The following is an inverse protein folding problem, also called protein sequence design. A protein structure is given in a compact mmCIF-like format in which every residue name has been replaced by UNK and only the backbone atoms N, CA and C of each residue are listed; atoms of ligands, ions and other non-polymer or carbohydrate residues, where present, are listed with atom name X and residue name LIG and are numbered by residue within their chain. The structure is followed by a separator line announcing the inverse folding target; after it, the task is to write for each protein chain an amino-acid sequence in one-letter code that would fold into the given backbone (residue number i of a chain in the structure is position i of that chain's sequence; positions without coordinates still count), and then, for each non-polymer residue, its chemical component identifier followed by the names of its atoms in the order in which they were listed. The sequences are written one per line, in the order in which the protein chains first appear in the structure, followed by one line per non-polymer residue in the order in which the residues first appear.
data_IF_599278396782
#
_entry.id   IF_599278396782
#
_cell.length_a   1.000
_cell.length_b   1.000
_cell.length_c   1.000
_cell.angle_alpha   90.00
_cell.angle_beta   90.00
_cell.angle_gamma   90.00
#
_symmetry.space_group_name_H-M   'P 1'
#
loop_
_entity.id
_entity.type
_entity.pdbx_description
1 polymer ?
#
# COMPACT_ATOMS: atom_id res chain seq x y z
N UNK A 1 -32.29 -13.22 -86.98
CA UNK A 1 -31.55 -13.65 -85.58
C UNK A 1 -30.50 -12.72 -85.31
N UNK A 2 -30.90 -11.72 -84.45
CA UNK A 2 -30.65 -11.33 -82.91
C UNK A 2 -29.55 -10.83 -82.49
N UNK A 3 -29.47 -9.55 -82.59
CA UNK A 3 -28.75 -8.43 -81.02
C UNK A 3 -27.69 -8.84 -80.30
N UNK A 4 -26.86 -8.39 -80.19
CA UNK A 4 -26.34 -8.05 -78.51
C UNK A 4 -25.29 -7.14 -78.87
N UNK A 5 -24.86 -5.44 -78.83
CA UNK A 5 -25.08 -4.81 -77.47
C UNK A 5 -23.61 -5.40 -76.61
N UNK A 6 -22.77 -5.18 -76.40
CA UNK A 6 -22.00 -5.04 -75.45
C UNK A 6 -21.05 -3.73 -74.53
N UNK A 7 -21.88 -3.35 -73.70
CA UNK A 7 -21.60 -2.66 -73.03
C UNK A 7 -20.25 -2.65 -72.46
N UNK A 8 -19.48 -1.30 -72.38
CA UNK A 8 -18.33 -0.54 -71.81
C UNK A 8 -18.75 -0.79 -69.89
N UNK A 9 -18.13 -1.51 -68.88
CA UNK A 9 -18.47 -1.36 -67.43
C UNK A 9 -16.99 -0.72 -67.57
N UNK A 10 -17.00 0.62 -67.13
CA UNK A 10 -15.73 1.54 -65.65
C UNK A 10 -16.09 0.76 -64.82
N UNK A 11 -15.01 -0.55 -64.38
CA UNK A 11 -14.69 -0.91 -62.90
C UNK A 11 -13.82 0.26 -62.10
N UNK A 12 -14.45 0.99 -60.89
CA UNK A 12 -13.70 1.55 -59.88
C UNK A 12 -13.47 1.08 -58.69
N UNK A 13 -11.98 0.62 -58.56
CA UNK A 13 -11.90 -0.32 -57.72
C UNK A 13 -11.94 0.85 -56.54
N UNK A 14 -12.57 0.37 -55.25
CA UNK A 14 -12.26 0.83 -53.79
C UNK A 14 -10.47 0.82 -53.52
N UNK A 15 -10.38 2.01 -53.34
CA UNK A 15 -9.24 1.91 -52.29
C UNK A 15 -9.74 1.25 -50.71
N UNK A 16 -9.15 -0.15 -50.55
CA UNK A 16 -9.57 -0.78 -49.29
C UNK A 16 -8.09 0.19 -48.28
N UNK A 17 -9.04 1.08 -47.38
CA UNK A 17 -8.00 1.48 -46.28
C UNK A 17 -8.00 0.17 -45.29
N UNK A 18 -6.60 0.07 -45.20
CA UNK A 18 -6.18 -0.65 -44.20
C UNK A 18 -6.53 0.09 -43.05
N UNK A 19 -7.62 -0.66 -42.51
CA UNK A 19 -7.72 -0.27 -41.00
C UNK A 19 -6.95 -1.06 -40.33
N UNK A 20 -6.21 -0.61 -39.46
CA UNK A 20 -5.14 -0.96 -38.65
C UNK A 20 -6.13 -1.85 -37.67
N UNK A 21 -5.97 -2.55 -37.30
CA UNK A 21 -6.30 -3.98 -36.11
C UNK A 21 -6.03 -3.12 -34.98
N UNK A 22 -7.21 -2.65 -33.95
CA UNK A 22 -6.94 -2.14 -32.60
C UNK A 22 -5.79 -3.09 -31.91
N UNK A 23 -4.83 -2.72 -31.12
CA UNK A 23 -3.76 -3.27 -30.53
C UNK A 23 -4.77 -4.26 -30.18
N UNK A 24 -3.95 -5.87 -30.07
CA UNK A 24 -4.16 -6.77 -29.68
C UNK A 24 -4.00 -6.38 -27.58
N UNK A 25 -4.18 -6.85 -26.49
CA UNK A 25 -3.98 -6.44 -25.42
C UNK A 25 -2.94 -7.50 -25.04
N UNK A 26 -1.74 -6.23 -25.54
CA UNK A 26 -0.27 -6.87 -24.76
C UNK A 26 -0.42 -7.18 -23.20
N UNK A 27 0.34 -8.04 -22.97
CA UNK A 27 0.70 -8.51 -21.50
C UNK A 27 1.08 -6.87 -20.53
N UNK A 28 0.08 -6.35 -19.99
CA UNK A 28 0.68 -5.59 -19.48
C UNK A 28 1.63 -5.62 -17.73
N UNK A 29 2.97 -6.04 -18.53
CA UNK A 29 3.73 -6.05 -17.49
C UNK A 29 4.04 -4.97 -17.10
N UNK A 30 4.13 -4.81 -15.59
CA UNK A 30 4.94 -3.43 -14.87
C UNK A 30 5.89 -3.90 -13.91
N UNK A 31 6.74 -3.14 -13.92
CA UNK A 31 8.14 -3.06 -13.51
C UNK A 31 8.74 -2.30 -12.20
N UNK A 32 8.89 -2.22 -10.84
CA UNK A 32 9.08 -1.61 -10.17
C UNK A 32 10.68 -1.67 -9.52
N UNK A 33 11.68 -1.13 -9.43
CA UNK A 33 13.20 -1.22 -8.63
C UNK A 33 13.08 -0.36 -7.74
N UNK A 34 12.62 0.21 -7.74
CA UNK A 34 12.95 0.92 -6.10
C UNK A 34 11.15 1.25 -5.33
N UNK A 35 10.90 1.95 -4.08
CA UNK A 35 10.15 2.10 -3.49
C UNK A 35 9.22 3.17 -3.68
N UNK A 36 9.97 4.11 -4.80
CA UNK A 36 9.53 5.27 -5.52
C UNK A 36 8.42 4.11 -6.43
N UNK A 37 9.01 3.89 -7.21
CA UNK A 37 8.40 3.04 -8.54
C UNK A 37 7.07 2.45 -8.04
N UNK A 38 7.42 1.74 -7.05
CA UNK A 38 6.58 0.75 -6.29
C UNK A 38 4.83 1.44 -5.83
N UNK A 39 5.45 2.52 -4.98
CA UNK A 39 4.70 3.13 -4.53
C UNK A 39 3.52 3.67 -5.67
N UNK A 40 4.25 4.68 -6.83
CA UNK A 40 3.24 4.80 -8.50
C UNK A 40 2.31 4.18 -8.41
N UNK A 41 2.98 2.91 -9.07
CA UNK A 41 2.88 1.55 -9.72
C UNK A 41 1.24 1.25 -8.76
N UNK A 42 1.49 0.69 -7.55
CA UNK A 42 0.56 0.35 -6.31
C UNK A 42 -0.90 1.42 -6.59
N UNK A 43 -0.24 2.82 -6.68
CA UNK A 43 -1.13 4.01 -6.61
C UNK A 43 -2.18 3.98 -7.74
N UNK A 44 -1.38 3.72 -9.31
CA UNK A 44 -1.94 3.22 -10.64
C UNK A 44 -3.02 2.57 -10.46
N UNK A 45 -2.50 1.15 -10.15
CA UNK A 45 -3.39 0.07 -9.88
C UNK A 45 -4.67 0.34 -9.34
N UNK A 46 -4.75 1.26 -7.91
CA UNK A 46 -6.04 1.50 -7.05
C UNK A 46 -6.51 2.57 -8.12
N UNK A 47 -5.94 3.30 -8.93
CA UNK A 47 -6.39 4.32 -9.62
C UNK A 47 -7.59 4.15 -10.60
N UNK A 48 -8.90 4.19 -9.72
CA UNK A 48 -9.93 4.20 -10.31
C UNK A 48 -11.07 5.68 -10.03
N UNK A 49 -12.35 5.94 -10.65
CA UNK A 49 -13.04 7.16 -10.03
C UNK A 49 -13.35 7.01 -9.13
N UNK A 50 -13.08 6.28 -8.21
CA UNK A 50 -13.09 5.92 -6.47
C UNK A 50 -12.29 6.34 -5.52
N UNK A 51 -10.98 5.97 -5.82
CA UNK A 51 -9.94 6.03 -4.94
C UNK A 51 -8.69 6.96 -5.39
N UNK A 52 -8.81 8.11 -4.68
CA UNK A 52 -7.31 9.17 -4.72
C UNK A 52 -6.36 8.93 -3.41
N UNK A 53 -4.98 9.36 -4.05
CA UNK A 53 -4.47 9.53 -3.02
C UNK A 53 -5.11 10.58 -1.84
N UNK A 54 -4.60 10.01 -0.57
CA UNK A 54 -4.50 10.72 0.32
C UNK A 54 -3.34 12.00 0.39
N UNK A 55 -4.00 13.58 1.27
CA UNK A 55 -3.01 14.30 1.86
C UNK A 55 -2.81 13.93 2.48
N UNK A 56 -0.80 13.48 2.72
CA UNK A 56 -0.34 13.45 3.83
C UNK A 56 0.69 14.62 4.57
N UNK A 57 0.23 15.52 5.52
CA UNK A 57 1.50 16.61 6.14
C UNK A 57 2.14 15.85 6.91
N UNK A 58 3.62 16.13 6.84
CA UNK A 58 4.84 16.02 7.87
C UNK A 58 3.99 16.25 9.25
N UNK A 59 4.47 14.85 10.22
CA UNK A 59 4.45 15.37 11.49
C UNK A 59 6.26 15.32 11.97
N UNK A 60 5.83 16.39 12.60
CA UNK A 60 7.83 16.43 13.44
C UNK A 60 7.62 15.43 14.52
N UNK A 61 8.80 14.89 14.45
CA UNK A 61 9.41 13.62 15.74
C UNK A 61 10.12 13.77 16.45
N UNK A 62 9.44 14.19 17.75
CA UNK A 62 10.21 14.55 19.32
C UNK A 62 10.82 13.83 19.90
N UNK A 63 11.90 13.18 20.21
CA UNK A 63 12.75 12.27 20.88
C UNK A 63 12.69 13.12 22.31
N UNK A 64 12.34 12.22 23.19
CA UNK A 64 12.65 12.37 24.71
C UNK A 64 13.13 11.31 25.46
N UNK A 65 14.06 11.29 26.57
CA UNK A 65 14.12 10.37 27.51
C UNK A 65 14.04 11.27 29.07
N UNK A 66 13.31 10.27 29.89
CA UNK A 66 13.14 10.65 31.25
C UNK A 66 13.36 9.53 32.12
N UNK A 67 12.83 9.64 33.25
CA UNK A 67 13.05 8.33 34.62
C UNK A 67 12.48 7.35 34.24
N UNK A 68 11.03 7.77 33.21
CA UNK A 68 10.00 5.91 32.78
C UNK A 68 10.96 5.90 31.15
N UNK A 69 11.67 5.86 31.51
CA UNK A 69 12.42 5.53 29.68
C UNK A 69 12.39 6.70 28.56
N UNK A 70 12.88 6.13 27.47
CA UNK A 70 12.74 6.52 26.23
C UNK A 70 11.27 6.52 25.22
N UNK A 71 10.97 8.21 25.15
CA UNK A 71 10.13 8.13 23.93
C UNK A 71 10.33 8.85 22.60
N UNK A 72 9.33 8.77 21.69
CA UNK A 72 9.49 9.42 20.29
C UNK A 72 8.08 10.21 20.35
N UNK A 73 7.34 11.11 20.38
CA UNK A 73 6.58 12.16 20.92
C UNK A 73 5.50 12.42 19.48
N UNK A 74 4.91 12.04 18.69
CA UNK A 74 4.81 12.47 17.29
C UNK A 74 2.82 13.40 17.23
N UNK A 75 2.79 14.14 17.67
CA UNK A 75 1.58 15.07 17.94
C UNK A 75 0.20 14.12 19.14
N UNK A 76 -0.12 14.08 18.48
CA UNK A 76 -1.32 12.98 19.50
C UNK A 76 -1.01 11.79 20.07
N UNK A 77 0.50 11.42 19.48
CA UNK A 77 0.61 10.14 19.70
C UNK A 77 2.15 10.49 20.84
N UNK A 78 2.87 9.10 21.39
CA UNK A 78 3.65 9.29 21.60
C UNK A 78 4.19 7.49 21.86
N UNK A 79 5.35 7.28 20.85
CA UNK A 79 5.75 5.90 20.73
C UNK A 79 6.74 5.93 22.16
N UNK A 80 6.71 4.82 23.11
CA UNK A 80 7.93 4.54 23.99
C UNK A 80 8.36 3.11 23.52
N UNK A 81 9.96 3.82 23.09
CA UNK A 81 10.75 3.29 22.79
C UNK A 81 11.31 2.00 24.00
N UNK A 82 11.29 2.24 25.05
CA UNK A 82 12.04 2.09 26.26
C UNK A 82 11.29 1.71 27.35
N UNK A 83 10.82 1.07 28.13
CA UNK A 83 11.81 -0.66 28.24
C UNK A 83 10.98 -1.23 27.45
N UNK A 84 9.86 -1.11 26.50
CA UNK A 84 9.03 -2.31 26.34
C UNK A 84 8.39 -2.53 25.10
N UNK A 85 8.33 -0.99 24.34
CA UNK A 85 7.83 -0.84 23.06
C UNK A 85 5.88 -0.71 23.19
N UNK A 86 6.04 0.58 23.27
CA UNK A 86 4.41 0.63 23.16
C UNK A 86 3.84 2.11 22.41
N UNK A 87 2.49 2.28 21.77
CA UNK A 87 2.30 3.25 21.00
C UNK A 87 0.79 3.66 22.28
N UNK A 88 1.59 4.82 22.84
CA UNK A 88 0.29 5.64 23.37
C UNK A 88 -0.21 6.83 22.72
N UNK A 89 -1.21 7.31 23.40
CA UNK A 89 -2.19 8.72 23.39
C UNK A 89 -1.17 9.69 23.88
N UNK A 90 -1.62 11.20 23.47
CA UNK A 90 -0.53 12.22 23.49
C UNK A 90 -1.40 12.97 24.06
N UNK A 91 -2.31 12.82 24.39
CA UNK A 91 -3.42 14.20 24.83
C UNK A 91 -2.76 14.94 26.01
N UNK A 92 -2.78 16.51 25.76
CA UNK A 92 -1.99 17.17 27.10
C UNK A 92 -3.50 17.63 27.75
N UNK A 93 -2.46 17.18 28.88
CA UNK A 93 -3.84 16.97 30.11
C UNK A 93 -5.09 15.76 30.69
N UNK A 94 -4.49 15.03 30.05
CA UNK A 94 -5.02 13.77 29.92
C UNK A 94 -4.23 12.39 30.26
N UNK A 95 -4.31 11.37 30.98
CA UNK A 95 -4.04 10.28 31.20
C UNK A 95 -3.17 9.52 29.61
N UNK A 96 -2.37 9.33 29.60
CA UNK A 96 -1.58 8.47 28.70
C UNK A 96 -2.48 6.79 28.99
N UNK A 97 -2.69 6.56 27.44
CA UNK A 97 -3.74 5.64 27.54
C UNK A 97 -2.60 4.53 26.24
N UNK A 98 -2.50 2.96 26.88
CA UNK A 98 -1.71 2.13 25.54
C UNK A 98 -3.00 2.09 24.67
N UNK A 99 -2.54 2.19 23.37
CA UNK A 99 -3.34 1.86 22.04
C UNK A 99 -3.34 0.20 21.96
N UNK A 100 -4.70 -0.28 21.65
CA UNK A 100 -4.43 -1.71 21.49
C UNK A 100 -3.89 -1.78 20.17
N UNK A 101 -2.24 -2.54 19.78
CA UNK A 101 -1.92 -2.80 18.41
C UNK A 101 -2.59 -4.22 18.04
N UNK A 102 -3.37 -3.62 16.83
CA UNK A 102 -4.08 -4.81 16.16
C UNK A 102 -2.82 -5.22 14.78
N UNK A 103 -2.68 -6.36 14.87
CA UNK A 103 -1.36 -6.90 13.45
C UNK A 103 -1.86 -8.01 12.69
N UNK A 104 -1.97 -7.07 11.56
CA UNK A 104 -2.66 -7.60 9.87
C UNK A 104 -1.28 -8.22 9.73
N UNK A 105 -1.49 -9.48 9.98
CA UNK A 105 -0.34 -10.86 9.51
C UNK A 105 -0.99 -11.76 8.11
N UNK A 106 0.26 -11.38 7.25
CA UNK A 106 -0.21 -12.52 6.24
C UNK A 106 -0.91 -13.79 6.29
N UNK A 107 -1.47 -14.29 5.22
CA UNK A 107 -2.18 -15.54 5.20
C UNK A 107 -2.17 -16.80 5.98
N UNK A 108 -0.97 -16.85 5.97
CA UNK A 108 -0.05 -17.83 6.52
C UNK A 108 -0.18 -17.84 8.47
N UNK A 109 -0.25 -16.43 8.62
CA UNK A 109 -0.77 -16.32 10.45
C UNK A 109 0.54 -16.39 10.50
N UNK A 110 1.89 -15.89 10.02
CA UNK A 110 3.25 -15.96 10.34
C UNK A 110 3.42 -14.81 11.10
N UNK A 111 4.41 -14.45 12.02
CA UNK A 111 4.51 -13.53 13.11
C UNK A 111 4.61 -12.56 12.02
N UNK A 112 4.54 -11.26 12.44
CA UNK A 112 5.61 -10.05 12.05
C UNK A 112 7.06 -9.74 12.46
N UNK A 113 7.64 -9.23 11.62
CA UNK A 113 9.06 -8.98 12.35
C UNK A 113 8.96 -8.25 13.83
N UNK A 114 9.84 -8.19 14.79
CA UNK A 114 9.67 -7.24 15.35
C UNK A 114 9.86 -5.67 15.39
N UNK A 115 9.15 -5.30 15.99
CA UNK A 115 9.37 -3.82 15.54
C UNK A 115 10.71 -3.06 16.40
N UNK A 116 11.09 -2.56 15.47
CA UNK A 116 11.94 -1.14 16.14
C UNK A 116 10.87 -0.09 16.45
N UNK A 117 11.04 0.07 17.55
CA UNK A 117 9.89 0.89 18.93
C UNK A 117 10.14 2.41 18.37
N UNK A 118 11.10 2.75 17.20
CA UNK A 118 11.81 4.06 17.03
C UNK A 118 10.73 4.34 15.63
N UNK A 119 10.20 4.86 15.47
CA UNK A 119 9.44 6.03 14.02
C UNK A 119 10.39 6.50 13.17
N UNK A 120 10.99 5.97 11.91
CA UNK A 120 11.30 6.63 11.09
C UNK A 120 10.41 7.86 10.40
N UNK A 121 9.26 7.92 10.20
CA UNK A 121 8.27 8.82 9.95
C UNK A 121 7.24 8.96 10.75
N UNK A 122 6.30 10.16 10.57
CA UNK A 122 5.04 10.21 10.55
C UNK A 122 4.27 11.14 10.15
N UNK A 123 3.12 10.99 9.24
CA UNK A 123 2.46 11.65 8.64
C UNK A 123 0.82 11.55 9.87
N UNK A 124 0.12 13.01 9.19
CA UNK A 124 -0.96 13.31 9.46
C UNK A 124 -1.78 12.36 7.88
N UNK A 125 -3.09 12.29 8.00
CA UNK A 125 -3.80 11.45 7.13
C UNK A 125 -4.95 12.47 7.15
N UNK A 126 -5.23 12.39 5.65
CA UNK A 126 -6.28 13.15 5.50
C UNK A 126 -7.20 12.91 4.16
N UNK A 127 -8.29 12.88 4.46
CA UNK A 127 -9.78 11.76 3.76
C UNK A 127 -10.47 13.34 3.33
N UNK A 128 -10.32 13.79 1.64
CA UNK A 128 -10.74 15.54 1.48
C UNK A 128 -10.37 16.17 2.48
N UNK A 129 -11.19 17.18 3.37
CA UNK A 129 -11.14 17.76 3.93
C UNK A 129 -10.96 17.57 5.27
N UNK A 130 -10.83 16.05 6.45
CA UNK A 130 -10.81 15.53 6.94
C UNK A 130 -9.94 15.02 7.74
N UNK A 131 -9.32 15.36 9.01
CA UNK A 131 -8.24 14.03 9.21
C UNK A 131 -8.86 12.89 9.57
N UNK A 132 -8.32 11.81 8.98
CA UNK A 132 -8.73 10.33 9.50
C UNK A 132 -7.99 10.03 10.63
N UNK A 133 -6.73 10.23 10.17
CA UNK A 133 -5.60 9.37 11.95
C UNK A 133 -4.58 10.00 11.43
N UNK A 134 -3.39 9.29 11.95
CA UNK A 134 -2.11 9.87 11.96
C UNK A 134 -1.20 8.25 10.98
N UNK A 135 -0.43 8.31 10.18
CA UNK A 135 0.19 7.06 9.89
C UNK A 135 1.71 7.08 10.42
N UNK A 136 2.47 6.08 11.17
CA UNK A 136 3.85 6.01 11.58
C UNK A 136 4.69 4.85 10.57
N UNK A 137 5.76 5.33 9.88
CA UNK A 137 6.15 4.46 9.66
C UNK A 137 7.79 3.71 10.77
N UNK A 138 8.08 2.87 10.59
CA UNK A 138 8.82 1.87 11.50
C UNK A 138 10.21 1.76 10.08
N UNK A 139 11.23 1.46 10.40
CA UNK A 139 12.15 0.96 9.63
C UNK A 139 12.46 -0.50 10.09
N UNK A 140 12.74 -1.66 9.83
CA UNK A 140 13.24 -2.90 10.47
C UNK A 140 14.56 -2.76 10.49
N UNK A 141 15.39 -2.93 11.31
CA UNK A 141 16.96 -2.63 11.11
C UNK A 141 17.14 -4.24 11.66
N UNK A 142 16.63 -5.46 10.93
CA UNK A 142 16.77 -7.07 11.05
C UNK A 142 15.85 -7.73 10.88
N UNK A 143 15.18 -8.13 9.80
CA UNK A 143 15.03 -9.24 9.35
C UNK A 143 15.67 -9.34 7.56
N UNK A 144 16.73 -9.88 7.63
CA UNK A 144 17.49 -9.71 6.14
C UNK A 144 19.06 -9.81 6.55
N UNK A 145 19.60 -9.82 7.48
CA UNK A 145 20.79 -10.01 7.52
C UNK A 145 21.35 -11.44 6.64
N UNK A 146 21.64 -10.60 5.62
CA UNK A 146 22.08 -11.30 4.07
C UNK A 146 20.87 -11.93 3.51
N UNK A 147 19.95 -11.51 2.51
CA UNK A 147 18.94 -12.80 2.08
C UNK A 147 18.55 -11.71 0.53
N UNK A 148 17.69 -12.60 -0.42
CA UNK A 148 16.76 -12.05 -1.03
C UNK A 148 15.87 -11.04 -1.00
N UNK A 149 15.64 -10.66 -0.72
CA UNK A 149 14.24 -9.47 -0.42
C UNK A 149 14.54 -8.96 0.75
N UNK A 150 15.34 -8.03 1.22
CA UNK A 150 15.90 -7.18 2.56
C UNK A 150 15.18 -6.19 2.84
N UNK A 151 14.02 -5.59 2.29
CA UNK A 151 13.47 -4.19 2.20
C UNK A 151 11.72 -4.35 3.02
N UNK A 152 11.91 -5.25 4.21
CA UNK A 152 10.29 -4.68 4.45
C UNK A 152 10.74 -3.63 5.70
N UNK A 153 9.39 -3.17 6.00
CA UNK A 153 9.18 -1.73 6.47
C UNK A 153 7.46 -2.08 7.37
N UNK A 154 7.37 -1.33 8.48
CA UNK A 154 6.04 -1.52 8.80
C UNK A 154 5.46 -0.33 8.75
N UNK A 155 4.13 -0.34 8.81
CA UNK A 155 3.42 0.81 8.66
C UNK A 155 2.18 0.85 10.12
N UNK A 156 2.38 1.98 10.77
CA UNK A 156 1.34 1.79 11.88
C UNK A 156 -0.20 2.96 11.67
N UNK A 157 -1.27 2.23 11.15
CA UNK A 157 -2.45 3.50 10.94
C UNK A 157 -3.11 3.75 12.28
N UNK A 158 -3.16 4.56 12.84
CA UNK A 158 -3.99 5.04 14.18
C UNK A 158 -5.36 5.94 13.27
N UNK A 159 -6.66 5.52 13.52
CA UNK A 159 -7.65 6.15 12.89
C UNK A 159 -7.96 7.18 13.97
N UNK A 160 -8.51 8.28 13.83
CA UNK A 160 -9.02 9.79 14.73
C UNK A 160 -10.37 9.52 14.93
N UNK A 161 -10.90 9.74 16.27
CA UNK A 161 -12.31 9.85 16.54
C UNK A 161 -12.85 11.53 15.78
N UNK A 162 -13.95 11.99 15.86
CA UNK A 162 -14.43 13.22 15.25
C UNK A 162 -14.16 14.26 16.14
N UNK A 163 -13.85 14.18 16.98
CA UNK A 163 -12.61 15.60 18.19
C UNK A 163 -11.70 15.23 17.95
N UNK A 164 -11.06 14.77 16.78
CA UNK A 164 -9.66 14.56 16.40
C UNK A 164 -8.54 13.92 17.61
N UNK A 165 -8.62 13.29 18.53
CA UNK A 165 -8.15 12.18 19.14
C UNK A 165 -7.71 11.13 18.67
N UNK A 166 -6.91 10.11 19.26
CA UNK A 166 -6.50 9.13 18.84
C UNK A 166 -7.96 7.99 19.02
N UNK A 167 -7.79 7.06 18.13
CA UNK A 167 -8.90 5.68 18.77
C UNK A 167 -7.94 5.45 19.59
N UNK A 168 -8.93 3.61 20.20
CA UNK A 168 -8.23 3.19 20.81
C UNK A 168 -7.39 2.18 20.68
N UNK A 169 -7.05 2.14 19.11
CA UNK A 169 -6.76 1.38 17.93
C UNK A 169 -5.95 1.66 17.52
N UNK A 170 -4.94 0.66 17.00
CA UNK A 170 -3.72 1.17 15.97
C UNK A 170 -3.63 -0.27 15.03
N UNK A 171 -3.37 -0.08 13.95
CA UNK A 171 -3.69 -1.36 12.98
C UNK A 171 -2.06 -1.21 12.18
N UNK A 172 -1.28 -2.48 12.56
CA UNK A 172 0.07 -2.62 12.25
C UNK A 172 -0.04 -3.67 10.83
N UNK A 173 0.95 -2.90 9.84
CA UNK A 173 1.11 -3.88 8.47
C UNK A 173 2.59 -3.76 8.57
N UNK A 174 2.99 -5.05 7.93
CA UNK A 174 4.28 -5.02 7.44
C UNK A 174 4.32 -5.83 6.33
N UNK A 175 5.01 -4.96 5.31
CA UNK A 175 5.28 -5.12 3.90
C UNK A 175 6.41 -5.46 2.76
N UNK A 176 6.53 -5.51 1.94
CA UNK A 176 7.95 -5.03 1.09
C UNK A 176 7.76 -3.58 0.36
N UNK A 177 8.87 -2.80 0.96
CA UNK A 177 8.31 -1.20 0.53
C UNK A 177 7.57 -0.77 1.01
N UNK A 178 6.91 -1.12 1.88
CA UNK A 178 5.42 -0.50 2.25
C UNK A 178 6.01 1.05 2.95
N UNK A 179 4.40 2.07 2.65
CA UNK A 179 4.69 3.52 2.87
C UNK A 179 3.60 3.59 3.18
N UNK A 180 2.81 4.82 4.14
CA UNK A 180 2.08 5.32 4.11
C UNK A 180 1.58 6.49 3.04
N UNK A 181 2.76 6.64 1.89
CA UNK A 181 2.31 7.16 1.13
C UNK A 181 1.73 6.87 -0.42
N UNK A 182 1.34 5.24 0.05
CA UNK A 182 0.94 4.05 -0.55
C UNK A 182 -0.97 4.61 -0.40
N UNK A 183 -0.86 5.10 0.64
CA UNK A 183 -2.57 5.30 0.83
C UNK A 183 -3.45 6.15 -0.22
N UNK A 184 -4.56 5.26 0.08
CA UNK A 184 -5.65 5.96 -1.06
C UNK A 184 -6.63 5.79 -0.25
N UNK A 185 -7.49 6.93 -0.81
CA UNK A 185 -8.35 6.91 -0.26
C UNK A 185 -9.91 7.10 -1.59
N UNK A 186 -11.38 6.54 -1.02
CA UNK A 186 -12.83 6.54 -1.11
C UNK A 186 -13.15 8.08 0.00
N UNK A 187 -13.15 9.22 -1.08
CA UNK A 187 -13.08 9.89 -0.04
C UNK A 187 -14.89 9.83 -0.06
N UNK A 188 -16.01 9.25 -0.60
CA UNK A 188 -17.39 9.43 -0.33
C UNK A 188 -17.40 8.44 0.85
N UNK A 189 -16.84 7.70 1.19
CA UNK A 189 -16.99 6.28 2.41
C UNK A 189 -15.87 6.72 3.09
N UNK A 190 -15.19 7.34 2.96
CA UNK A 190 -14.19 8.07 4.45
C UNK A 190 -12.82 6.43 4.34
N UNK A 191 -13.28 5.62 3.38
CA UNK A 191 -12.39 4.46 3.59
C UNK A 191 -10.82 4.95 2.87
N UNK A 192 -10.06 4.41 3.52
CA UNK A 192 -8.60 4.33 3.29
C UNK A 192 -8.43 2.89 2.81
N UNK A 193 -7.80 2.70 1.70
CA UNK A 193 -7.31 1.50 1.40
C UNK A 193 -5.47 1.45 0.65
N UNK A 194 -5.02 1.03 1.27
CA UNK A 194 -3.30 0.25 1.84
C UNK A 194 -2.75 -0.82 0.95
N UNK A 195 -2.55 -0.66 0.01
CA UNK A 195 -1.73 -1.65 -0.53
C UNK A 195 -0.45 -2.37 0.21
N UNK A 196 -0.19 -3.41 0.48
CA UNK A 196 0.48 -4.44 0.79
C UNK A 196 1.29 -5.39 -0.05
N UNK A 197 2.89 -5.46 -0.30
CA UNK A 197 2.94 -6.69 -0.87
C UNK A 197 3.27 -7.64 0.42
N UNK A 198 3.13 -8.58 0.35
CA UNK A 198 2.93 -10.03 1.85
C UNK A 198 3.66 -11.27 1.17
N UNK A 199 4.28 -11.86 1.78
CA UNK A 199 4.77 -13.44 1.84
C UNK A 199 3.63 -14.24 1.09
N UNK A 200 3.38 -14.77 0.33
CA UNK A 200 2.44 -16.37 -0.01
C UNK A 200 2.74 -17.34 0.94
N UNK A 201 1.78 -18.01 1.64
CA UNK A 201 1.84 -19.06 2.68
C UNK A 201 2.86 -20.73 2.00
N UNK A 202 2.56 -20.71 0.79
CA UNK A 202 3.28 -21.83 0.62
C UNK A 202 4.62 -21.59 -0.42
N UNK A 203 5.55 -20.57 -0.23
CA UNK A 203 6.71 -20.65 -0.70
C UNK A 203 7.59 -21.03 0.12
N UNK A 204 8.33 -21.81 -0.92
CA UNK A 204 9.43 -22.81 -0.18
C UNK A 204 10.79 -22.00 0.11
N UNK A 205 11.11 -22.27 0.92
CA UNK A 205 12.58 -21.05 1.29
C UNK A 205 13.25 -20.58 -0.05
N UNK A 206 13.13 -21.02 -0.95
CA UNK A 206 14.20 -20.80 -2.25
C UNK A 206 13.46 -19.95 -3.02
N UNK A 207 12.18 -19.74 -3.11
CA UNK A 207 10.99 -18.55 -3.52
C UNK A 207 10.20 -17.56 -2.76
N UNK A 208 10.66 -17.18 -2.74
CA UNK A 208 9.66 -16.10 -1.41
C UNK A 208 8.44 -15.35 -2.53
N UNK A 209 7.22 -16.00 -2.99
CA UNK A 209 6.55 -15.47 -3.46
C UNK A 209 5.78 -14.54 -3.07
N UNK A 210 5.26 -13.23 -3.44
CA UNK A 210 4.69 -11.91 -2.59
C UNK A 210 3.21 -11.85 -3.58
N UNK A 211 2.17 -11.55 -2.69
CA UNK A 211 0.74 -11.50 -3.50
C UNK A 211 0.67 -9.86 -2.54
N UNK A 212 0.20 -8.80 -3.61
CA UNK A 212 -0.15 -8.08 -3.18
C UNK A 212 -2.03 -8.15 -2.15
N UNK A 213 -2.22 -7.22 -1.49
CA UNK A 213 -2.95 -7.50 -0.54
C UNK A 213 -3.46 -5.65 -0.48
N UNK A 214 -4.81 -5.55 -0.62
CA UNK A 214 -5.56 -4.24 -0.50
C UNK A 214 -6.90 -4.26 1.29
N UNK A 215 -5.34 -3.49 1.96
CA UNK A 215 -6.36 -3.27 3.46
C UNK A 215 -6.53 -1.98 3.03
N UNK A 216 -8.62 -2.31 3.26
CA UNK A 216 -9.21 -1.50 3.48
C UNK A 216 -9.84 -0.88 5.02
N UNK A 217 -9.46 -0.15 5.40
CA UNK A 217 -9.53 0.78 6.75
C UNK A 217 -10.22 1.71 7.08
N UNK A 218 -11.96 1.98 7.68
CA UNK A 218 -12.87 2.18 7.94
C UNK A 218 -12.87 2.89 9.62
N UNK A 219 -13.28 3.92 9.32
CA UNK A 219 -12.81 4.52 11.25
C UNK A 219 -13.83 3.74 11.99
N UNK A 220 -14.90 2.87 11.71
CA UNK A 220 -15.94 2.02 12.15
C UNK A 220 -15.88 0.58 12.10
N UNK A 221 -15.40 0.14 10.99
CA UNK A 221 -15.12 -1.60 10.81
C UNK A 221 -14.01 -2.16 10.38
N UNK A 222 -12.63 -1.21 11.39
CA UNK A 222 -11.58 -1.25 11.37
C UNK A 222 -10.81 -1.58 9.87
N UNK A 223 -9.77 -2.86 10.07
CA UNK A 223 -9.16 -3.09 8.88
C UNK A 223 -9.41 -4.38 8.48
N UNK A 224 -9.42 -4.94 6.95
CA UNK A 224 -9.53 -6.01 6.54
C UNK A 224 -8.37 -6.09 4.95
N UNK A 225 -7.80 -7.00 4.79
CA UNK A 225 -7.29 -7.06 3.98
C UNK A 225 -8.34 -8.17 2.96
N UNK A 226 -8.11 -7.64 1.33
CA UNK A 226 -8.27 -8.71 0.39
C UNK A 226 -6.91 -9.10 -0.91
N UNK A 227 -6.63 -10.37 -1.15
CA UNK A 227 -5.62 -10.74 -2.22
C UNK A 227 -6.10 -9.86 -3.14
N UNK A 228 -5.34 -9.36 -4.27
CA UNK A 228 -5.54 -8.73 -5.57
C UNK A 228 -5.31 -9.96 -6.43
N UNK A 229 -5.73 -10.17 -7.88
CA UNK A 229 -5.75 -10.89 -8.68
C UNK A 229 -4.09 -11.01 -9.32
N UNK A 230 -3.54 -10.08 -8.86
CA UNK A 230 -2.46 -10.03 -9.91
C UNK A 230 -1.17 -10.30 -9.24
N UNK A 231 -0.65 -11.42 -10.05
CA UNK A 231 0.79 -11.83 -9.61
C UNK A 231 1.84 -11.03 -9.59
N UNK A 232 3.01 -11.17 -8.87
CA UNK A 232 3.64 -10.54 -8.15
C UNK A 232 4.76 -11.87 -8.23
N UNK A 233 5.64 -11.06 -9.09
CA UNK A 233 7.29 -11.61 -8.79
C UNK A 233 8.30 -10.96 -8.78
N UNK A 234 9.60 -11.37 -8.26
CA UNK A 234 10.58 -11.37 -7.43
C UNK A 234 11.80 -11.67 -8.36
N UNK A 235 12.41 -10.66 -9.32
CA UNK A 235 14.18 -10.72 -9.51
C UNK A 235 14.89 -10.59 -8.50
N UNK A 236 15.43 -11.94 -8.55
CA UNK A 236 15.76 -12.41 -6.82
C UNK A 236 17.53 -11.64 -7.07
N UNK A 237 17.86 -11.28 -8.14
CA UNK A 237 19.08 -10.97 -8.26
C UNK A 237 19.15 -9.02 -8.55
N UNK A 238 18.30 -8.30 -8.66
CA UNK A 238 18.10 -7.05 -8.61
C UNK A 238 17.31 -6.77 -7.42
N UNK A 239 16.31 -7.37 -6.67
CA UNK A 239 15.18 -6.96 -6.38
C UNK A 239 14.12 -6.05 -6.74
N UNK A 240 13.77 -6.56 -8.00
CA UNK A 240 12.97 -5.33 -8.83
C UNK A 240 11.95 -6.91 -8.82
N UNK A 241 10.33 -6.15 -8.67
CA UNK A 241 8.74 -6.42 -8.71
C UNK A 241 8.22 -6.76 -9.68
N UNK A 242 7.79 -7.75 -10.46
CA UNK A 242 6.50 -7.66 -12.17
C UNK A 242 5.62 -7.88 -11.34
N UNK A 243 4.58 -7.25 -11.59
CA UNK A 243 3.39 -7.42 -11.95
C UNK A 243 2.80 -7.83 -13.37
N UNK A 244 1.78 -8.51 -13.18
CA UNK A 244 1.41 -9.14 -14.43
C UNK A 244 0.05 -9.47 -14.24
N UNK A 245 -1.10 -8.96 -14.87
CA UNK A 245 -2.76 -9.74 -14.91
C UNK A 245 -2.43 -11.60 -14.77
N UNK A 246 -3.56 -11.76 -14.49
CA UNK A 246 -3.48 -13.02 -14.60
C UNK A 246 -3.90 -13.47 -16.05
N UNK A 247 -3.69 -14.44 -16.72
CA UNK A 247 -3.87 -14.93 -18.05
C UNK A 247 -5.35 -15.68 -17.64
N UNK A 248 -6.20 -15.25 -18.11
CA UNK A 248 -7.31 -15.66 -18.38
C UNK A 248 -7.81 -17.07 -18.39
#
# INVERSE_FOLDING_TARGET
MQVALATLALALAPAFAQAEAPPSPSDQSATATNATELSELLRRELKTSQYTPVRLVAITLESGCGPKGCSVDAERLSVQTEPQGQLLNNSKGKERRVLQLVEHRPAAGQPLPELDWRPSDAWRVFVGQRRWGSCLEFSHSGLGKSGRLQRWSTVVLVPFHRNQQPGPTAHRFSGYWSGCDMLMADIKSGILVLPILEPVAAAQESDVALQLVHYRCGLASGCAGRPSPLRVTSNPDTGALNFQQPVP
#
